data_IF_146134696370
#
_entry.id   IF_146134696370
#
_cell.length_a   1.000
_cell.length_b   1.000
_cell.length_c   1.000
_cell.angle_alpha   90.00
_cell.angle_beta   90.00
_cell.angle_gamma   90.00
#
_symmetry.space_group_name_H-M   'P 1'
#
loop_
_entity.id
_entity.type
_entity.pdbx_description
1 polymer ?
#
# COMPACT_ATOMS: atom_id res chain seq x y z
N UNK A 1 -9.58 24.67 -21.99
CA UNK A 1 -11.31 24.46 -21.35
C UNK A 1 -10.53 24.36 -19.88
N UNK A 2 -11.74 25.02 -19.46
CA UNK A 2 -10.83 25.01 -17.59
C UNK A 2 -11.77 24.06 -16.85
N UNK A 3 -11.33 23.59 -16.29
CA UNK A 3 -11.90 22.95 -14.97
C UNK A 3 -11.56 23.30 -13.80
N UNK A 4 -12.84 22.86 -12.95
CA UNK A 4 -12.69 23.24 -11.30
C UNK A 4 -11.57 22.63 -10.76
N UNK A 5 -11.30 21.42 -10.87
CA UNK A 5 -9.78 20.97 -10.09
C UNK A 5 -8.57 20.98 -10.75
N UNK A 6 -8.66 22.05 -11.82
CA UNK A 6 -7.41 22.58 -12.22
C UNK A 6 -7.24 23.86 -12.55
N UNK A 7 -6.56 24.83 -12.84
CA UNK A 7 -6.42 26.10 -12.95
C UNK A 7 -5.66 26.03 -14.33
N UNK A 8 -5.06 25.79 -15.17
CA UNK A 8 -4.62 25.57 -16.35
C UNK A 8 -5.92 25.20 -17.43
N UNK A 9 -5.65 25.56 -18.75
CA UNK A 9 -6.80 25.29 -20.07
C UNK A 9 -6.21 23.83 -20.30
N UNK A 10 -7.10 22.58 -20.27
CA UNK A 10 -7.46 21.27 -21.19
C UNK A 10 -7.46 21.41 -22.13
N UNK A 11 -6.83 20.71 -22.95
CA UNK A 11 -7.02 20.27 -24.56
C UNK A 11 -7.53 18.91 -24.48
N UNK A 12 -7.72 18.83 -25.16
CA UNK A 12 -8.29 17.19 -25.80
C UNK A 12 -7.19 16.53 -26.49
N UNK A 13 -6.40 15.53 -26.10
CA UNK A 13 -5.83 14.58 -26.54
C UNK A 13 -6.35 13.20 -26.70
N UNK A 14 -5.62 12.46 -28.07
CA UNK A 14 -5.35 10.96 -27.60
C UNK A 14 -4.81 10.23 -27.30
N UNK A 15 -5.16 9.43 -26.26
CA UNK A 15 -4.17 8.77 -25.62
C UNK A 15 -3.91 7.52 -26.52
N UNK A 16 -2.80 7.68 -27.05
CA UNK A 16 -2.35 6.72 -28.22
C UNK A 16 -1.73 5.56 -27.21
N UNK A 17 -1.55 3.71 -27.46
CA UNK A 17 -1.20 3.31 -26.52
C UNK A 17 -0.01 3.17 -27.00
N UNK A 18 0.69 3.82 -28.03
CA UNK A 18 2.07 3.68 -28.49
C UNK A 18 2.77 4.89 -28.05
N UNK A 19 2.56 5.91 -27.28
CA UNK A 19 3.33 6.70 -26.45
C UNK A 19 3.57 6.29 -24.76
N UNK A 20 2.53 5.19 -24.57
CA UNK A 20 3.20 3.92 -23.24
C UNK A 20 3.65 5.22 -22.02
N UNK A 21 2.54 5.70 -21.64
CA UNK A 21 2.88 6.00 -19.74
C UNK A 21 1.38 5.61 -19.94
N UNK A 22 1.61 4.85 -18.52
CA UNK A 22 0.18 4.51 -17.91
C UNK A 22 -0.07 5.83 -17.36
N UNK A 23 -1.04 6.34 -18.03
CA UNK A 23 -0.86 7.61 -17.85
C UNK A 23 -2.27 7.44 -16.64
N UNK A 24 -2.50 7.70 -15.57
CA UNK A 24 -4.05 7.85 -14.61
C UNK A 24 -4.62 9.06 -14.94
N UNK A 25 -5.60 9.11 -14.53
CA UNK A 25 -7.07 10.23 -14.48
C UNK A 25 -6.87 10.58 -13.49
N UNK A 26 -6.35 11.94 -13.41
CA UNK A 26 -6.33 12.69 -11.73
C UNK A 26 -7.84 12.54 -11.16
N UNK A 27 -9.00 12.46 -11.49
CA UNK A 27 -10.02 12.55 -11.20
C UNK A 27 -10.15 11.09 -10.35
N UNK A 28 -10.24 9.89 -10.90
CA UNK A 28 -10.82 9.11 -10.23
C UNK A 28 -9.35 7.74 -10.47
N UNK A 29 -8.42 8.07 -10.53
CA UNK A 29 -6.98 7.21 -10.84
C UNK A 29 -7.22 5.90 -11.45
N UNK A 30 -7.74 6.00 -12.40
CA UNK A 30 -8.14 4.40 -12.89
C UNK A 30 -7.62 5.18 -14.54
N UNK A 31 -6.50 4.34 -15.44
CA UNK A 31 -5.95 4.46 -16.42
C UNK A 31 -6.59 5.12 -17.32
N UNK A 32 -5.60 6.35 -18.22
CA UNK A 32 -6.73 6.50 -19.41
C UNK A 32 -6.80 5.45 -20.78
N UNK A 33 -7.98 5.64 -21.40
CA UNK A 33 -8.27 5.05 -22.78
C UNK A 33 -9.01 5.77 -23.52
N UNK A 34 -8.44 5.61 -25.14
CA UNK A 34 -8.86 6.72 -26.27
C UNK A 34 -8.91 7.91 -25.95
N UNK A 35 -9.85 9.20 -25.79
CA UNK A 35 -9.53 10.73 -25.75
C UNK A 35 -9.58 10.97 -24.77
N UNK A 36 -9.10 11.59 -23.91
CA UNK A 36 -8.49 12.26 -22.54
C UNK A 36 -8.24 13.83 -22.54
N UNK A 37 -8.68 14.89 -21.38
CA UNK A 37 -8.24 15.64 -21.22
C UNK A 37 -7.08 16.07 -20.78
N UNK A 38 -6.15 16.38 -21.71
CA UNK A 38 -4.69 17.08 -21.31
C UNK A 38 -4.43 18.27 -21.09
N UNK A 39 -3.42 18.66 -19.99
CA UNK A 39 -3.34 20.01 -19.62
C UNK A 39 -1.47 20.10 -20.80
N UNK A 40 -1.41 20.99 -21.18
CA UNK A 40 -0.11 20.97 -21.48
C UNK A 40 0.86 21.87 -20.96
N UNK A 41 0.61 22.54 -19.66
CA UNK A 41 1.45 23.02 -18.85
C UNK A 41 2.10 22.22 -18.07
N UNK A 42 1.23 20.83 -17.78
CA UNK A 42 1.83 19.83 -16.31
C UNK A 42 1.16 18.44 -16.55
N UNK A 43 1.52 17.31 -15.73
CA UNK A 43 1.17 15.99 -16.56
C UNK A 43 -0.29 15.87 -15.52
N UNK A 44 -1.07 16.93 -15.89
CA UNK A 44 -2.46 16.66 -15.21
C UNK A 44 -3.38 15.86 -16.57
N UNK A 45 -4.04 14.99 -15.95
CA UNK A 45 -5.00 14.39 -17.22
C UNK A 45 -6.43 14.30 -16.29
N UNK A 46 -7.31 14.08 -17.73
CA UNK A 46 -8.93 13.55 -17.06
C UNK A 46 -9.28 12.45 -17.81
N UNK A 47 -9.98 11.48 -17.96
CA UNK A 47 -11.01 11.07 -18.62
C UNK A 47 -12.05 12.07 -18.89
N UNK A 48 -12.89 11.82 -20.29
CA UNK A 48 -13.81 12.67 -20.52
C UNK A 48 -15.38 12.94 -19.66
N UNK A 49 -15.08 11.55 -18.94
CA UNK A 49 -16.44 11.59 -18.40
C UNK A 49 -15.96 11.91 -16.96
N UNK A 50 -14.87 12.08 -16.80
CA UNK A 50 -14.19 13.03 -15.25
C UNK A 50 -14.18 14.32 -15.04
N UNK A 51 -14.02 14.87 -16.02
CA UNK A 51 -14.21 16.70 -16.85
C UNK A 51 -15.61 16.43 -16.58
N UNK A 52 -16.74 15.79 -17.10
CA UNK A 52 -17.68 16.26 -17.06
C UNK A 52 -18.83 15.75 -15.81
N UNK A 53 -17.92 15.60 -14.64
CA UNK A 53 -18.92 15.27 -12.98
C UNK A 53 -19.96 16.35 -12.62
N UNK A 54 -20.92 16.27 -12.65
CA UNK A 54 -21.85 16.67 -11.99
C UNK A 54 -21.07 17.47 -10.49
N UNK A 55 -20.94 18.72 -10.32
CA UNK A 55 -20.53 19.58 -9.09
C UNK A 55 -21.50 18.48 -8.02
N UNK A 56 -22.68 18.01 -7.86
CA UNK A 56 -23.61 17.33 -6.98
C UNK A 56 -24.60 16.17 -7.14
N UNK A 57 -24.21 15.58 -6.81
CA UNK A 57 -25.31 13.79 -7.26
C UNK A 57 -25.87 13.27 -5.95
N UNK A 58 -26.38 12.51 -6.56
CA UNK A 58 -27.43 11.80 -5.48
C UNK A 58 -27.32 10.53 -5.52
N UNK A 59 -26.89 9.75 -4.66
CA UNK A 59 -26.45 8.22 -4.62
C UNK A 59 -27.19 7.31 -4.29
N UNK A 60 -27.86 6.13 -4.22
CA UNK A 60 -28.81 5.26 -4.05
C UNK A 60 -28.68 4.81 -2.61
N UNK A 61 -27.28 4.67 -2.12
CA UNK A 61 -26.66 4.21 -0.81
C UNK A 61 -27.05 5.29 -0.12
N UNK A 62 -26.98 6.76 -0.62
CA UNK A 62 -27.19 7.55 0.37
C UNK A 62 -28.46 8.75 0.22
N UNK A 63 -29.89 8.62 -0.51
CA UNK A 63 -30.87 9.08 -0.91
C UNK A 63 -30.95 10.25 -0.07
N UNK A 64 -30.68 10.33 1.45
CA UNK A 64 -31.17 11.70 2.38
C UNK A 64 -30.85 12.82 1.85
N UNK A 65 -30.26 12.99 1.37
CA UNK A 65 -28.79 14.04 1.01
C UNK A 65 -27.96 13.93 -0.58
N UNK A 66 -27.72 15.13 -0.83
CA UNK A 66 -27.03 15.63 -2.46
C UNK A 66 -25.88 15.33 -1.30
N UNK A 67 -24.91 14.83 -2.07
CA UNK A 67 -23.39 14.51 -2.05
C UNK A 67 -22.54 16.02 -2.85
N UNK A 68 -21.82 16.86 -2.82
CA UNK A 68 -21.18 17.75 -3.48
C UNK A 68 -19.49 16.66 -3.43
N UNK A 69 -19.41 17.41 -5.02
CA UNK A 69 -18.08 17.11 -5.83
C UNK A 69 -17.31 17.90 -4.86
N UNK A 70 -16.12 17.00 -4.49
CA UNK A 70 -14.74 17.49 -4.01
C UNK A 70 -13.80 17.17 -4.56
N UNK A 71 -12.50 17.85 -4.99
CA UNK A 71 -11.13 17.77 -5.63
C UNK A 71 -10.66 17.59 -4.68
N UNK A 72 -9.28 17.01 -4.62
CA UNK A 72 -8.11 17.05 -4.00
C UNK A 72 -7.28 18.58 -3.83
N UNK A 73 -7.23 18.80 -2.63
CA UNK A 73 -6.70 17.65 -1.72
C UNK A 73 -7.43 18.10 -0.39
N UNK A 74 -8.78 18.47 -0.83
CA UNK A 74 -9.95 18.20 0.18
C UNK A 74 -11.25 17.54 0.66
N UNK A 75 -10.48 15.89 -0.02
CA UNK A 75 -10.80 14.81 0.97
C UNK A 75 -9.78 13.93 1.35
N UNK A 76 -10.09 13.49 2.73
CA UNK A 76 -9.78 12.79 3.74
C UNK A 76 -10.83 11.83 4.39
N UNK A 77 -10.51 10.60 3.66
CA UNK A 77 -11.54 9.73 4.09
C UNK A 77 -11.64 8.51 3.23
N UNK A 78 -11.80 7.31 4.33
CA UNK A 78 -12.01 6.05 3.24
C UNK A 78 -13.65 6.42 2.65
N UNK A 79 -13.62 5.42 1.46
CA UNK A 79 -15.06 5.38 0.59
C UNK A 79 -16.14 4.52 1.11
N UNK A 80 -17.33 5.01 1.30
CA UNK A 80 -18.26 4.44 2.21
C UNK A 80 -18.37 3.25 1.10
N UNK A 81 -18.32 2.98 0.01
CA UNK A 81 -18.31 1.95 -0.99
C UNK A 81 -17.75 0.84 -0.87
N UNK A 82 -16.54 1.37 -1.10
CA UNK A 82 -15.20 0.17 -1.35
C UNK A 82 -14.33 0.04 -0.05
N UNK A 83 -14.20 0.71 0.96
CA UNK A 83 -13.27 1.33 2.33
C UNK A 83 -11.85 1.92 1.85
N UNK A 84 -11.60 1.91 0.43
CA UNK A 84 -10.63 2.61 -0.13
C UNK A 84 -10.72 4.28 0.16
N UNK A 85 -9.26 4.98 0.47
CA UNK A 85 -9.17 6.26 1.09
C UNK A 85 -9.43 6.80 -0.45
N UNK A 86 -10.06 8.08 -0.22
CA UNK A 86 -10.66 8.69 -1.15
C UNK A 86 -9.79 9.87 -1.65
N UNK A 87 -8.54 9.28 -2.67
CA UNK A 87 -7.07 10.24 -3.06
C UNK A 87 -7.51 10.76 -4.33
N UNK A 88 -9.41 10.87 -4.88
CA UNK A 88 -9.17 11.54 -6.29
C UNK A 88 -10.58 12.10 -6.20
N UNK A 89 -11.65 12.18 -6.75
CA UNK A 89 -12.77 13.24 -6.96
C UNK A 89 -13.29 12.43 -6.24
N UNK A 90 -14.04 12.92 -5.34
CA UNK A 90 -14.96 12.48 -4.09
C UNK A 90 -16.24 13.13 -4.42
N UNK A 91 -17.21 12.09 -3.82
CA UNK A 91 -18.74 13.19 -3.67
C UNK A 91 -18.49 12.77 -2.07
N UNK A 92 -18.86 13.95 -1.25
CA UNK A 92 -19.14 14.22 0.41
C UNK A 92 -20.38 14.46 0.75
N UNK A 93 -21.10 14.14 1.51
CA UNK A 93 -21.92 14.74 2.41
C UNK A 93 -21.76 15.24 3.27
N UNK A 94 -21.29 16.58 3.86
CA UNK A 94 -20.94 17.12 4.75
C UNK A 94 -22.01 17.21 6.56
N UNK A 95 -23.26 16.63 5.70
CA UNK A 95 -23.44 16.41 7.05
C UNK A 95 -24.09 15.33 7.45
N UNK A 96 -23.16 14.19 6.73
CA UNK A 96 -22.98 12.93 7.58
C UNK A 96 -21.83 12.57 7.61
N UNK A 97 -20.89 13.24 6.67
CA UNK A 97 -19.28 12.51 6.92
C UNK A 97 -19.35 11.27 5.81
N UNK A 98 -20.10 11.25 4.59
CA UNK A 98 -20.41 10.09 3.70
C UNK A 98 -19.41 10.58 2.82
N UNK A 99 -18.87 9.61 2.61
CA UNK A 99 -17.26 9.88 1.28
C UNK A 99 -17.31 8.98 -0.18
N UNK A 100 -17.49 8.97 -0.91
CA UNK A 100 -17.65 7.85 -2.25
C UNK A 100 -16.90 8.42 -3.00
N UNK A 101 -16.10 7.61 -3.72
CA UNK A 101 -15.15 7.82 -5.13
C UNK A 101 -16.22 8.72 -6.23
N UNK A 102 -15.77 9.55 -7.01
CA UNK A 102 -16.30 9.82 -8.20
C UNK A 102 -16.69 8.51 -9.14
N UNK A 103 -15.77 7.41 -9.31
CA UNK A 103 -16.33 6.15 -9.87
C UNK A 103 -16.77 5.10 -9.39
N UNK A 104 -17.02 5.31 -8.08
CA UNK A 104 -17.77 4.19 -7.13
C UNK A 104 -19.26 4.79 -7.79
N UNK A 105 -19.52 6.30 -7.46
CA UNK A 105 -21.10 7.04 -7.36
C UNK A 105 -21.48 6.11 -8.97
N UNK A 106 -20.61 6.37 -9.68
CA UNK A 106 -21.35 6.14 -11.38
C UNK A 106 -22.03 4.63 -11.20
N UNK A 107 -21.02 3.58 -10.60
CA UNK A 107 -21.72 2.06 -10.58
C UNK A 107 -22.92 2.39 -9.50
N UNK A 108 -23.54 3.24 -9.31
CA UNK A 108 -24.68 3.30 -8.45
C UNK A 108 -25.81 3.88 -9.11
N UNK A 109 -25.37 4.62 -10.42
CA UNK A 109 -26.05 5.59 -11.12
C UNK A 109 -26.60 5.10 -12.16
N UNK A 110 -25.95 3.79 -12.84
CA UNK A 110 -26.53 3.42 -14.23
C UNK A 110 -27.92 3.23 -14.53
N UNK A 111 -28.55 4.40 -14.86
CA UNK A 111 -29.99 3.72 -15.54
C UNK A 111 -29.46 2.37 -16.61
N UNK A 112 -30.28 1.63 -16.65
CA UNK A 112 -29.96 0.67 -17.48
C UNK A 112 -30.07 0.60 -19.46
N UNK A 113 -30.86 1.61 -19.37
CA UNK A 113 -31.61 2.04 -20.51
C UNK A 113 -30.58 3.51 -21.35
N UNK A 114 -29.65 3.66 -20.79
CA UNK A 114 -28.92 4.87 -21.78
C UNK A 114 -27.36 4.06 -22.56
N UNK A 115 -27.67 2.98 -23.23
CA UNK A 115 -27.00 2.39 -24.00
C UNK A 115 -25.26 3.71 -24.34
N UNK A 116 -24.99 4.75 -24.44
CA UNK A 116 -24.04 5.63 -24.16
C UNK A 116 -22.98 5.31 -22.91
N UNK A 117 -23.83 5.34 -21.57
CA UNK A 117 -23.26 5.14 -20.60
C UNK A 117 -22.81 3.83 -20.00
N UNK A 118 -23.69 2.53 -20.48
CA UNK A 118 -23.44 1.39 -20.65
C UNK A 118 -21.77 0.55 -20.54
N UNK A 119 -21.72 1.75 -22.15
CA UNK A 119 -19.82 1.06 -22.43
C UNK A 119 -19.11 1.53 -20.92
N UNK A 120 -18.98 2.74 -20.97
CA UNK A 120 -18.14 3.65 -19.32
C UNK A 120 -18.14 3.18 -18.08
N UNK A 121 -20.03 2.62 -18.04
CA UNK A 121 -19.86 1.59 -16.83
C UNK A 121 -19.36 0.66 -16.43
N UNK A 122 -19.66 -0.24 -17.85
CA UNK A 122 -18.79 -1.70 -17.78
C UNK A 122 -17.75 -1.64 -17.47
N UNK A 123 -16.99 -0.99 -18.37
CA UNK A 123 -15.60 -0.59 -18.14
C UNK A 123 -15.19 -0.30 -16.79
N UNK A 124 -15.55 0.66 -16.06
CA UNK A 124 -15.36 0.79 -14.47
C UNK A 124 -15.55 0.09 -13.51
N UNK A 125 -16.54 -0.69 -13.97
CA UNK A 125 -16.79 -2.12 -13.23
C UNK A 125 -15.13 -2.82 -13.33
N UNK A 126 -15.38 -3.48 -14.96
CA UNK A 126 -14.07 -4.28 -14.59
C UNK A 126 -13.07 -3.78 -14.46
N UNK A 127 -12.80 -2.43 -14.05
CA UNK A 127 -11.34 -1.94 -13.96
C UNK A 127 -11.30 -2.14 -12.14
N UNK A 128 -12.51 -1.77 -11.80
CA UNK A 128 -12.16 -1.32 -10.39
C UNK A 128 -12.06 -2.33 -9.76
N UNK A 129 -13.03 -3.67 -10.35
CA UNK A 129 -12.88 -5.62 -10.07
C UNK A 129 -11.69 -5.51 -10.06
N UNK A 130 -10.61 -5.31 -11.23
CA UNK A 130 -9.15 -5.59 -11.57
C UNK A 130 -8.20 -5.33 -10.51
N UNK A 131 -8.56 -3.81 -10.15
CA UNK A 131 -7.78 -3.46 -8.85
C UNK A 131 -7.92 -3.70 -7.75
N UNK A 132 -9.04 -4.09 -7.62
CA UNK A 132 -9.45 -4.81 -6.01
C UNK A 132 -8.71 -5.89 -6.00
N UNK A 133 -8.67 -7.01 -7.08
CA UNK A 133 -8.14 -7.66 -6.95
C UNK A 133 -6.59 -7.88 -7.29
N UNK A 134 -6.25 -7.00 -7.51
CA UNK A 134 -4.40 -6.77 -7.99
C UNK A 134 -3.66 -5.96 -6.40
N UNK A 135 -4.60 -5.32 -5.64
CA UNK A 135 -4.49 -4.85 -4.34
C UNK A 135 -4.70 -5.98 -3.22
N UNK A 136 -5.32 -7.05 -3.06
CA UNK A 136 -5.43 -8.15 -2.69
C UNK A 136 -4.45 -8.93 -2.45
N UNK A 137 -4.02 -8.62 -4.02
CA UNK A 137 -2.60 -9.84 -4.00
C UNK A 137 -1.13 -9.02 -3.82
N UNK A 138 -1.73 -7.77 -4.09
CA UNK A 138 0.11 -7.01 -3.43
C UNK A 138 -0.03 -7.17 -1.60
N UNK A 139 -1.24 -6.94 -0.93
CA UNK A 139 -1.65 -6.90 0.11
C UNK A 139 -0.90 -8.46 0.73
N UNK A 140 -1.88 -9.63 0.22
CA UNK A 140 -1.21 -11.01 0.26
C UNK A 140 0.15 -10.95 0.49
N UNK A 141 1.07 -10.63 -0.91
CA UNK A 141 2.40 -10.80 -1.26
C UNK A 141 3.13 -10.11 0.01
N UNK A 142 2.89 -9.01 0.30
CA UNK A 142 3.74 -7.75 1.37
C UNK A 142 3.49 -8.92 2.82
N UNK A 143 2.03 -9.27 3.00
CA UNK A 143 2.05 -10.32 4.37
C UNK A 143 3.29 -11.53 4.24
N UNK A 144 3.33 -12.04 2.90
CA UNK A 144 4.38 -13.16 2.67
C UNK A 144 5.83 -12.37 3.30
N UNK A 145 5.58 -11.82 1.88
CA UNK A 145 7.37 -11.14 2.70
C UNK A 145 7.72 -10.74 3.75
N UNK A 146 7.31 -9.62 4.55
CA UNK A 146 6.89 -9.22 5.69
C UNK A 146 7.57 -10.77 6.80
N UNK A 147 6.60 -11.54 6.69
CA UNK A 147 6.56 -13.06 6.98
C UNK A 147 7.56 -13.88 7.07
N UNK A 148 8.12 -13.62 5.36
CA UNK A 148 9.66 -14.49 5.68
C UNK A 148 10.34 -13.62 6.23
N UNK A 149 10.50 -12.14 6.08
CA UNK A 149 11.52 -10.88 6.96
C UNK A 149 12.20 -11.59 8.21
N UNK A 150 10.31 -11.68 9.02
CA UNK A 150 10.77 -12.16 10.28
C UNK A 150 10.98 -13.16 10.74
N UNK A 151 10.82 -14.34 10.00
CA UNK A 151 11.29 -15.50 10.50
C UNK A 151 13.02 -15.61 10.20
N UNK A 152 13.20 -15.08 9.25
CA UNK A 152 14.71 -14.67 8.94
C UNK A 152 15.64 -14.39 10.13
N UNK A 153 14.67 -13.27 10.16
CA UNK A 153 15.34 -12.42 11.91
C UNK A 153 15.32 -13.14 13.12
N UNK A 154 13.93 -13.95 13.42
CA UNK A 154 14.08 -15.11 13.67
C UNK A 154 15.53 -16.05 14.39
N UNK A 155 15.16 -16.25 12.96
CA UNK A 155 16.33 -17.73 12.78
C UNK A 155 18.08 -17.05 13.11
N UNK A 156 18.86 -15.65 12.90
CA UNK A 156 19.66 -15.04 12.50
C UNK A 156 19.70 -15.12 14.54
N UNK A 157 18.60 -14.26 15.07
CA UNK A 157 18.87 -14.17 16.47
C UNK A 157 18.57 -15.44 17.22
N UNK A 158 18.18 -16.27 16.78
CA UNK A 158 18.44 -17.76 17.58
C UNK A 158 19.52 -18.12 17.49
N UNK A 159 20.46 -18.11 16.52
CA UNK A 159 21.72 -18.48 15.50
C UNK A 159 22.94 -17.99 16.67
N UNK A 160 22.61 -16.69 16.75
CA UNK A 160 23.33 -15.90 17.70
C UNK A 160 23.63 -16.21 19.25
N UNK A 161 22.08 -16.39 19.32
CA UNK A 161 22.09 -16.92 21.00
C UNK A 161 22.76 -18.24 21.36
N UNK A 162 22.92 -19.11 20.38
CA UNK A 162 23.27 -20.21 19.88
C UNK A 162 24.83 -20.09 20.35
N UNK A 163 25.49 -19.49 19.67
CA UNK A 163 26.73 -19.20 19.48
C UNK A 163 27.57 -18.59 20.52
N UNK A 164 26.34 -17.47 21.00
CA UNK A 164 26.86 -17.34 22.30
C UNK A 164 26.72 -17.95 23.31
N UNK A 165 25.97 -19.07 23.86
CA UNK A 165 25.88 -20.00 24.40
C UNK A 165 27.11 -20.97 24.09
N UNK A 166 27.27 -21.26 23.02
CA UNK A 166 28.68 -22.52 22.76
C UNK A 166 29.80 -21.77 23.04
N UNK A 167 29.77 -20.45 23.23
CA UNK A 167 31.12 -19.84 23.83
C UNK A 167 31.67 -19.16 25.11
N UNK A 168 30.25 -19.20 25.60
CA UNK A 168 30.08 -19.18 27.59
C UNK A 168 30.75 -20.94 27.80
N UNK A 169 29.98 -21.84 27.37
CA UNK A 169 30.16 -23.11 27.64
C UNK A 169 31.66 -23.45 27.16
N UNK A 170 32.32 -23.50 26.33
CA UNK A 170 33.49 -23.46 25.40
C UNK A 170 34.67 -22.67 27.19
N UNK A 171 34.62 -20.94 27.28
CA UNK A 171 35.15 -20.42 28.21
C UNK A 171 35.42 -21.29 29.78
N UNK A 172 33.75 -22.14 30.18
CA UNK A 172 34.12 -22.76 31.50
C UNK A 172 34.83 -23.51 31.41
N UNK A 173 35.30 -24.42 30.34
CA UNK A 173 35.77 -25.77 29.91
C UNK A 173 37.57 -25.01 30.37
N UNK A 174 37.48 -24.19 29.46
CA UNK A 174 38.93 -23.66 29.81
C UNK A 174 39.41 -23.42 30.68
N UNK A 175 38.44 -22.85 31.63
CA UNK A 175 38.74 -22.14 33.10
C UNK A 175 39.12 -24.13 34.36
N UNK A 176 38.07 -24.52 33.92
CA UNK A 176 38.31 -26.17 34.55
C UNK A 176 39.67 -26.30 34.09
N UNK A 177 40.57 -26.46 32.63
CA UNK A 177 41.61 -27.29 32.07
C UNK A 177 42.73 -26.43 33.07
N UNK A 178 42.24 -24.90 32.98
CA UNK A 178 43.85 -24.08 33.82
C UNK A 178 43.81 -24.31 35.50
N UNK A 179 42.72 -24.69 35.77
CA UNK A 179 42.56 -24.76 36.89
C UNK A 179 42.94 -26.47 37.36
N UNK A 180 42.82 -26.99 36.61
CA UNK A 180 43.22 -28.24 36.78
C UNK A 180 45.03 -28.56 36.63
N UNK A 181 45.79 -28.19 35.64
CA UNK A 181 46.84 -27.63 34.87
C UNK A 181 47.60 -27.30 36.61
N UNK A 182 46.92 -25.99 37.34
CA UNK A 182 47.23 -25.47 38.55
C UNK A 182 47.37 -26.26 39.97
N UNK A 183 46.48 -27.16 39.73
CA UNK A 183 46.27 -28.03 40.63
C UNK A 183 47.53 -29.04 40.53
N UNK A 184 47.42 -29.15 39.38
CA UNK A 184 48.88 -30.29 39.16
C UNK A 184 50.39 -29.85 39.31
N UNK A 185 50.61 -28.62 39.09
CA UNK A 185 51.92 -28.05 39.63
C UNK A 185 51.77 -28.41 41.09
N UNK A 186 50.96 -27.75 41.93
CA UNK A 186 51.05 -27.51 43.30
C UNK A 186 51.58 -29.15 44.28
N UNK A 187 50.89 -30.67 42.93
CA UNK A 187 50.95 -32.13 43.99
C UNK A 187 52.63 -32.29 43.36
N UNK A 188 53.07 -31.37 42.21
CA UNK A 188 54.53 -31.77 42.26
C UNK A 188 55.77 -31.48 42.98
N UNK A 189 55.11 -30.12 43.59
CA UNK A 189 55.68 -29.39 44.37
C UNK A 189 55.94 -30.21 46.01
N UNK A 190 55.69 -31.06 46.58
CA UNK A 190 55.53 -31.75 47.87
C UNK A 190 56.34 -32.76 47.44
N UNK A 191 57.61 -33.26 47.45
CA UNK A 191 58.82 -34.06 47.52
C UNK A 191 58.88 -33.82 49.48
N UNK A 192 58.44 -34.14 49.89
CA UNK A 192 59.07 -34.93 51.45
C UNK A 192 60.10 -35.55 51.24
N UNK A 193 61.15 -35.35 51.63
CA UNK A 193 62.34 -36.13 51.86
C UNK A 193 62.43 -36.72 53.23
N UNK A 194 61.93 -37.99 53.61
CA UNK A 194 62.45 -38.88 54.97
C UNK A 194 64.09 -39.07 54.69
N UNK A 195 64.78 -38.72 55.66
CA UNK A 195 66.02 -39.08 55.96
C UNK A 195 65.68 -39.34 56.97
N UNK A 196 66.35 -40.38 57.18
CA UNK A 196 66.25 -41.50 58.65
C UNK A 196 67.79 -41.37 58.54
N UNK A 197 67.98 -41.31 60.19
CA UNK A 197 69.62 -41.29 60.71
C UNK A 197 69.21 -42.50 61.29
#
# INVERSE_FOLDING_TARGET
>A
MKHASHPHDLSVAPNTPHENKNLACFGCNLPLFGTCYSCSTCNFYLHKFCFDLPQSSHVASHPNHTLGLLYPPYCHGPCDSCGDSCNGFTYNCTFCNYNIHASCAVLLHSDPQNERDQYTSTFFRHKLAEMKSLRSQLSAKKQRDEGEEAHYRQMEMEAELQRRRHNMHMQQLQRMSDSIDFMGQIGTSTNYTYRYF
#
